data_IF_425002602573
#
_entry.id   IF_425002602573
#
_cell.length_a   1.000
_cell.length_b   1.000
_cell.length_c   1.000
_cell.angle_alpha   90.00
_cell.angle_beta   90.00
_cell.angle_gamma   90.00
#
_symmetry.space_group_name_H-M   'P 1'
#
loop_
_entity.id
_entity.type
_entity.pdbx_description
1 polymer ?
#
# COMPACT_ATOMS: atom_id res chain seq x y z
N UNK A 1 -6.36 -4.34 0.41
CA UNK A 1 -4.47 -4.67 0.13
C UNK A 1 -4.59 -6.19 -0.21
N UNK A 2 -5.75 -6.69 -0.33
CA UNK A 2 -6.00 -8.40 -0.47
C UNK A 2 -5.73 -9.06 -1.57
N UNK A 3 -6.33 -7.74 -3.24
CA UNK A 3 -6.10 -8.34 -4.01
C UNK A 3 -4.83 -8.24 -4.62
N UNK A 4 -3.63 -7.46 -3.99
CA UNK A 4 -2.14 -7.66 -4.43
C UNK A 4 -1.15 -8.42 -3.75
N UNK A 5 -1.96 -8.63 -2.29
CA UNK A 5 -1.29 -10.02 -1.79
C UNK A 5 -1.62 -10.99 -2.25
N UNK A 6 -2.66 -11.46 -2.86
CA UNK A 6 -3.21 -12.89 -3.20
C UNK A 6 -2.49 -12.84 -4.93
N UNK A 7 -2.18 -11.76 -5.53
CA UNK A 7 -1.15 -12.06 -6.57
C UNK A 7 0.80 -11.97 -6.31
N UNK A 8 0.55 -11.84 -4.89
CA UNK A 8 2.50 -12.37 -4.37
C UNK A 8 2.83 -10.97 -4.30
N UNK A 9 2.44 -9.70 -4.55
CA UNK A 9 2.67 -8.39 -4.00
C UNK A 9 2.96 -8.09 -2.80
N UNK A 10 3.93 -8.19 -1.95
CA UNK A 10 3.78 -7.10 -0.46
C UNK A 10 3.66 -5.71 -1.30
N UNK A 11 2.96 -4.84 0.08
CA UNK A 11 3.03 -3.50 -0.29
C UNK A 11 3.46 -3.10 0.89
N UNK A 12 4.41 -2.20 1.29
CA UNK A 12 4.08 -1.62 2.69
C UNK A 12 3.65 -0.36 2.69
N UNK A 13 3.48 0.59 4.09
CA UNK A 13 3.34 1.31 3.97
C UNK A 13 4.09 2.40 5.25
N UNK A 14 3.72 3.50 5.71
CA UNK A 14 4.24 4.38 6.72
C UNK A 14 5.59 5.19 6.83
N UNK A 15 5.61 5.77 5.40
CA UNK A 15 6.82 6.98 5.07
C UNK A 15 6.10 7.54 4.07
N UNK A 16 6.63 8.83 3.79
CA UNK A 16 6.20 9.71 2.93
C UNK A 16 7.30 11.02 3.15
N UNK A 17 7.65 11.09 1.73
CA UNK A 17 8.80 12.24 1.14
C UNK A 17 9.12 12.20 0.13
N UNK A 18 10.32 12.17 -0.46
CA UNK A 18 10.95 12.05 -1.83
C UNK A 18 11.35 10.38 -2.03
N UNK A 19 11.30 10.62 -3.38
CA UNK A 19 11.19 8.74 -3.60
C UNK A 19 12.82 8.22 -2.81
N UNK A 20 13.42 8.80 -3.22
CA UNK A 20 15.30 8.85 -2.60
C UNK A 20 14.77 8.13 -0.97
N UNK A 21 14.03 9.01 -0.31
CA UNK A 21 14.35 8.75 0.98
C UNK A 21 13.33 7.61 1.38
N UNK A 22 12.60 7.29 0.61
CA UNK A 22 11.52 6.43 0.77
C UNK A 22 12.31 4.72 0.60
N UNK A 23 12.67 4.77 -0.59
CA UNK A 23 14.09 3.73 -1.57
C UNK A 23 15.22 3.43 0.17
N UNK A 24 15.26 4.68 0.18
CA UNK A 24 16.56 4.16 1.67
C UNK A 24 15.69 3.50 3.06
N UNK A 25 14.64 3.80 3.52
CA UNK A 25 13.97 3.20 4.57
C UNK A 25 13.49 2.01 3.94
N UNK A 26 13.39 1.87 2.74
CA UNK A 26 12.83 0.36 2.01
C UNK A 26 13.95 -0.61 2.50
N UNK A 27 15.08 -0.09 2.26
CA UNK A 27 16.38 -0.76 1.80
C UNK A 27 16.71 -1.17 3.27
N UNK A 28 16.35 -0.22 4.68
CA UNK A 28 16.76 -0.39 5.78
C UNK A 28 15.56 -1.10 6.44
N UNK A 29 14.95 -1.75 6.10
CA UNK A 29 14.00 -2.46 6.72
C UNK A 29 12.69 -1.69 7.45
N UNK A 30 12.20 -0.58 7.81
CA UNK A 30 11.98 0.04 8.43
C UNK A 30 10.48 0.24 8.22
N UNK A 31 9.96 -0.25 7.08
CA UNK A 31 8.57 -0.09 6.34
C UNK A 31 7.96 -1.25 6.93
N UNK A 32 6.24 -0.84 7.27
CA UNK A 32 5.98 -2.05 7.86
C UNK A 32 4.59 -2.50 6.78
N UNK A 33 4.64 -4.13 6.60
CA UNK A 33 3.64 -4.10 6.09
C UNK A 33 1.93 -3.90 5.81
N UNK A 34 1.48 -3.27 4.85
CA UNK A 34 -0.10 -3.07 4.84
C UNK A 34 -0.92 -4.15 5.07
N UNK A 35 -1.55 -4.16 6.12
CA UNK A 35 -2.65 -4.71 6.23
C UNK A 35 -4.06 -4.22 5.71
N UNK A 36 -5.14 -5.06 6.14
CA UNK A 36 -6.46 -5.07 5.60
C UNK A 36 -6.82 -3.65 6.31
N UNK A 37 -6.57 -3.20 7.71
CA UNK A 37 -6.83 -1.73 8.27
C UNK A 37 -6.14 -0.44 7.36
N UNK A 38 -5.10 -0.89 6.79
CA UNK A 38 -4.89 0.26 5.71
C UNK A 38 -5.50 0.22 4.05
N UNK A 39 -6.46 -0.60 3.71
CA UNK A 39 -7.76 -0.84 3.00
C UNK A 39 -8.71 0.83 3.20
N UNK A 40 -8.78 1.91 2.18
CA UNK A 40 -9.96 2.60 2.22
C UNK A 40 -11.09 1.76 2.26
N UNK A 41 -11.78 2.61 3.24
CA UNK A 41 -13.46 1.36 3.96
C UNK A 41 -14.59 1.76 2.82
N UNK A 42 -13.96 3.16 2.56
CA UNK A 42 -14.83 3.72 0.92
C UNK A 42 -14.31 3.20 -0.30
N UNK A 43 -14.40 2.30 -0.81
CA UNK A 43 -13.96 2.43 -2.28
C UNK A 43 -14.51 3.51 -2.92
N UNK A 44 -14.11 4.41 -3.54
CA UNK A 44 -14.01 5.73 -5.13
C UNK A 44 -14.27 4.77 -5.79
N UNK A 45 -14.23 3.86 -6.26
CA UNK A 45 -14.70 3.71 -7.51
C UNK A 45 -16.51 3.24 -6.98
N UNK A 46 -17.19 4.56 -7.68
CA UNK A 46 -18.32 4.75 -7.93
C UNK A 46 -18.58 3.59 -9.22
N UNK A 47 -18.85 2.07 -8.99
CA UNK A 47 -19.26 1.24 -10.34
C UNK A 47 -20.65 2.40 -11.21
N UNK A 48 -19.58 2.99 -12.22
CA UNK A 48 -20.22 3.67 -13.45
C UNK A 48 -20.92 2.24 -14.28
N UNK A 49 -21.95 1.50 -13.70
CA UNK A 49 -22.56 0.43 -14.42
C UNK A 49 -24.48 1.40 -14.52
N UNK A 50 -24.33 1.92 -15.56
CA UNK A 50 -25.35 1.78 -16.41
C UNK A 50 -26.84 2.39 -15.73
#
# INVERSE_FOLDING_TARGET
IQLLSDGGVSVCTGVSGTVSQVVAEWKGGSLAEAGASDACTRHAFHDHQG
#
